data_IF_734412119298
#
_entry.id   IF_734412119298
#
_cell.length_a   1.000
_cell.length_b   1.000
_cell.length_c   1.000
_cell.angle_alpha   90.00
_cell.angle_beta   90.00
_cell.angle_gamma   90.00
#
_symmetry.space_group_name_H-M   'P 1'
#
loop_
_entity.id
_entity.type
_entity.pdbx_description
1 polymer ?
#
# COMPACT_ATOMS: atom_id res chain seq x y z
N UNK A 1 10.70 9.21 12.28
CA UNK A 1 11.00 8.01 11.50
C UNK A 1 10.11 6.66 12.13
N UNK A 2 9.72 5.58 11.43
CA UNK A 2 9.30 4.69 11.72
C UNK A 2 9.75 3.82 12.16
N UNK A 3 9.73 3.02 13.44
CA UNK A 3 10.73 2.14 14.09
C UNK A 3 10.46 0.74 14.21
N UNK A 4 9.03 0.21 13.48
CA UNK A 4 8.87 -0.90 13.02
C UNK A 4 7.73 -0.66 11.74
N UNK A 5 7.83 -2.20 11.03
CA UNK A 5 6.95 -1.68 10.02
C UNK A 5 5.20 -1.25 10.53
N UNK A 6 4.65 -2.20 11.60
CA UNK A 6 3.36 -1.58 11.94
C UNK A 6 3.14 -0.63 12.41
N UNK A 7 3.86 -0.07 13.35
CA UNK A 7 4.03 1.83 13.00
C UNK A 7 3.91 2.50 11.40
N UNK A 8 4.29 2.06 10.69
CA UNK A 8 4.25 2.66 9.20
C UNK A 8 2.90 2.64 8.88
N UNK A 9 2.27 0.95 8.65
CA UNK A 9 0.92 0.85 8.64
C UNK A 9 -0.12 1.18 9.34
N UNK A 10 0.31 1.34 10.33
CA UNK A 10 -0.86 2.58 11.54
C UNK A 10 -0.86 3.98 11.03
N UNK A 11 0.28 4.56 10.36
CA UNK A 11 0.67 6.00 10.72
C UNK A 11 -0.87 6.79 9.72
N UNK A 12 -1.35 7.78 9.76
CA UNK A 12 -1.88 8.94 9.58
C UNK A 12 -1.07 8.46 7.49
N UNK A 13 0.15 9.14 7.34
CA UNK A 13 0.41 8.79 6.03
C UNK A 13 0.62 7.80 5.32
N UNK A 14 0.58 6.02 5.53
CA UNK A 14 -0.37 4.90 4.94
C UNK A 14 -1.42 5.16 4.76
N UNK A 15 -2.30 5.66 5.77
CA UNK A 15 -3.54 5.73 5.60
C UNK A 15 -4.42 6.69 4.85
N UNK A 16 -3.61 7.77 4.43
CA UNK A 16 -3.99 8.34 3.98
C UNK A 16 -3.79 8.71 2.14
N UNK A 17 -2.43 8.10 2.09
CA UNK A 17 -1.81 7.10 0.72
C UNK A 17 -2.99 6.08 0.13
N UNK A 18 -3.54 5.43 0.88
CA UNK A 18 -3.60 4.05 0.59
C UNK A 18 -5.02 4.46 0.33
N UNK A 19 -5.77 5.50 1.29
CA UNK A 19 -7.48 6.01 0.40
C UNK A 19 -7.15 6.58 -0.58
N UNK A 20 -6.15 7.71 -0.56
CA UNK A 20 -5.76 7.75 -2.35
C UNK A 20 -5.25 7.13 -3.28
N UNK A 21 -4.19 6.67 -3.23
CA UNK A 21 -4.20 5.21 -4.57
C UNK A 21 -5.76 4.15 -4.36
N UNK A 22 -6.75 4.05 -3.58
CA UNK A 22 -7.66 3.17 -4.37
C UNK A 22 -8.74 4.21 -4.59
N UNK A 23 -8.64 5.56 -4.60
CA UNK A 23 -9.92 6.58 -5.05
C UNK A 23 -9.27 6.71 -6.50
N UNK A 24 -7.95 6.53 -7.00
CA UNK A 24 -7.54 6.61 -8.42
C UNK A 24 -7.69 5.43 -8.97
N UNK A 25 -7.90 4.22 -8.53
CA UNK A 25 -7.49 2.89 -9.18
C UNK A 25 -8.68 2.32 -9.36
N UNK A 26 -8.98 1.30 -10.09
CA UNK A 26 -9.78 0.11 -10.22
C UNK A 26 -9.59 -0.98 -8.57
N UNK A 27 -10.17 -1.65 -8.32
CA UNK A 27 -10.34 -2.34 -7.26
C UNK A 27 -10.15 -3.67 -8.13
N UNK A 28 -9.09 -4.10 -8.54
CA UNK A 28 -8.71 -5.17 -9.36
C UNK A 28 -7.63 -5.93 -9.19
N UNK A 29 -7.67 -6.94 -8.71
CA UNK A 29 -6.42 -7.95 -7.66
C UNK A 29 -5.86 -8.30 -9.04
N UNK A 30 -4.06 -7.67 -8.92
CA UNK A 30 -2.93 -7.87 -10.02
C UNK A 30 -2.79 -9.38 -10.24
N UNK A 31 -2.94 -10.33 -8.95
CA UNK A 31 -2.86 -11.47 -8.96
C UNK A 31 -3.81 -12.76 -10.16
N UNK A 32 -5.58 -12.10 -9.19
CA UNK A 32 -6.31 -13.01 -9.84
C UNK A 32 -7.08 -11.53 -10.98
N UNK A 33 -6.78 -11.06 -11.51
CA UNK A 33 -6.97 -10.24 -12.54
C UNK A 33 -8.94 -10.33 -12.27
N UNK A 34 -8.97 -10.41 -10.94
CA UNK A 34 -10.83 -9.92 -11.04
C UNK A 34 -10.82 -8.91 -10.02
N UNK A 35 -11.89 -8.60 -10.21
CA UNK A 35 -13.07 -6.78 -9.38
C UNK A 35 -12.86 -7.22 -8.23
N UNK A 36 -12.67 -6.56 -7.33
CA UNK A 36 -12.83 -6.87 -5.85
C UNK A 36 -14.07 -6.03 -5.20
N UNK A 37 -14.86 -7.05 -4.98
CA UNK A 37 -16.77 -6.67 -4.64
C UNK A 37 -16.61 -6.19 -2.81
N UNK A 38 -15.87 -6.69 -2.21
CA UNK A 38 -16.12 -6.51 -0.80
C UNK A 38 -14.61 -5.70 -0.50
N UNK A 39 -15.01 -4.67 0.16
CA UNK A 39 -13.88 -4.01 0.76
C UNK A 39 -12.81 -4.58 1.77
N UNK A 40 -13.21 -5.80 2.57
CA UNK A 40 -12.43 -6.50 3.38
C UNK A 40 -11.23 -7.16 2.88
N UNK A 41 -11.62 -7.85 0.88
CA UNK A 41 -10.53 -8.39 0.00
C UNK A 41 -9.63 -7.06 -0.58
N UNK A 42 -9.85 -5.87 -0.04
CA UNK A 42 -9.17 -4.75 -0.78
C UNK A 42 -7.83 -4.64 0.09
N UNK A 43 -6.59 -5.10 -0.64
CA UNK A 43 -5.31 -5.52 0.07
C UNK A 43 -4.51 -4.16 -0.57
N UNK A 44 -3.56 -3.12 -0.56
CA UNK A 44 -2.33 -3.17 -1.15
C UNK A 44 -1.46 -3.81 -1.28
N UNK A 45 -0.71 -4.33 -1.62
CA UNK A 45 0.77 -5.11 -1.46
C UNK A 45 1.78 -3.96 -1.80
N UNK A 46 3.09 -3.70 -1.66
CA UNK A 46 4.64 -3.30 -1.92
C UNK A 46 4.72 -4.25 -2.89
N UNK A 47 5.62 -3.85 -3.79
CA UNK A 47 5.76 -4.90 -4.81
C UNK A 47 7.59 -5.49 -4.76
N UNK A 48 8.55 -3.97 -3.95
CA UNK A 48 9.28 -4.35 -3.47
C UNK A 48 9.00 -4.02 -2.26
N UNK A 49 8.98 -5.92 -0.81
CA UNK A 49 8.83 -5.86 0.43
C UNK A 49 9.35 -4.87 0.87
N UNK A 50 8.71 -4.21 2.03
CA UNK A 50 9.40 -3.02 3.05
C UNK A 50 10.29 -3.75 4.03
N UNK A 51 11.05 -3.19 4.17
CA UNK A 51 12.04 -3.28 5.61
C UNK A 51 12.01 -2.00 6.32
N UNK A 52 13.00 -2.50 7.69
CA UNK A 52 13.13 -1.21 8.09
C UNK A 52 14.32 -0.04 8.11
N UNK A 53 14.82 -1.05 6.38
CA UNK A 53 16.10 0.03 5.91
C UNK A 53 15.60 1.04 5.08
N UNK A 54 14.05 0.59 4.47
CA UNK A 54 13.52 1.29 3.32
C UNK A 54 11.85 2.10 3.47
N UNK A 55 12.02 1.58 5.06
CA UNK A 55 10.04 2.01 4.61
C UNK A 55 10.45 3.38 5.25
N UNK A 56 11.27 4.19 5.59
CA UNK A 56 11.24 5.67 6.13
C UNK A 56 11.60 6.50 4.66
N UNK A 57 12.01 5.84 3.56
CA UNK A 57 12.17 6.41 1.86
C UNK A 57 10.98 6.88 1.76
N UNK A 58 10.30 7.83 1.56
CA UNK A 58 8.91 7.37 0.76
C UNK A 58 9.09 7.55 -0.77
N UNK A 59 9.95 7.15 -1.29
CA UNK A 59 10.08 6.56 -2.67
C UNK A 59 10.15 5.39 -2.95
N UNK A 60 10.12 4.82 -1.63
CA UNK A 60 10.24 3.15 -1.89
C UNK A 60 8.42 2.57 -0.78
N UNK A 61 7.94 3.37 0.08
CA UNK A 61 6.95 3.01 1.19
C UNK A 61 6.32 3.54 0.76
N UNK A 62 5.82 5.04 -0.36
CA UNK A 62 4.67 5.94 -0.42
C UNK A 62 4.50 5.89 -2.10
N UNK A 63 5.49 5.20 -2.19
CA UNK A 63 6.00 5.28 -4.25
C UNK A 63 4.43 4.70 -4.89
N UNK A 64 3.78 5.06 -5.38
CA UNK A 64 2.62 4.51 -6.03
C UNK A 64 3.20 3.40 -7.40
N UNK A 65 3.96 3.34 -8.08
CA UNK A 65 4.65 2.73 -8.65
C UNK A 65 5.58 1.08 -8.21
N UNK A 66 5.20 1.63 -6.91
CA UNK A 66 5.35 0.45 -6.05
C UNK A 66 4.33 -0.16 -5.24
N UNK A 67 3.17 -0.28 -5.72
CA UNK A 67 2.23 -0.81 -5.21
C UNK A 67 1.26 -1.52 -6.11
N UNK A 68 0.36 -2.36 -5.66
CA UNK A 68 -0.55 -3.27 -6.22
C UNK A 68 -1.90 -3.38 -5.40
N UNK A 69 -2.84 -3.88 -6.18
CA UNK A 69 -3.97 -4.13 -5.57
C UNK A 69 -4.28 -5.53 -5.79
#
# INVERSE_FOLDING_TARGET
MFKTLDSFYKSDKWINFRLAYIGEHNPICADCQKFIIESKGLHLHHIEELTLENVNDANVSLNPDNIVI
#
